data_IF_510778982687
#
_entry.id   IF_510778982687
#
_cell.length_a   1.000
_cell.length_b   1.000
_cell.length_c   1.000
_cell.angle_alpha   90.00
_cell.angle_beta   90.00
_cell.angle_gamma   90.00
#
_symmetry.space_group_name_H-M   'P 1'
#
loop_
_entity.id
_entity.type
_entity.pdbx_description
1 polymer ?
#
# COMPACT_ATOMS: atom_id res chain seq x y z
N UNK A 1 -30.06 47.17 50.54
CA UNK A 1 -29.72 47.06 49.14
C UNK A 1 -30.55 46.34 47.80
N UNK A 2 -31.49 46.11 47.95
CA UNK A 2 -32.99 45.98 47.08
C UNK A 2 -33.59 46.91 46.72
N UNK A 3 -33.84 48.32 47.18
CA UNK A 3 -33.82 49.58 46.27
C UNK A 3 -32.98 50.64 45.46
N UNK A 4 -31.63 49.41 46.01
CA UNK A 4 -30.73 50.06 45.08
C UNK A 4 -30.68 49.73 43.67
N UNK A 5 -30.70 48.01 43.82
CA UNK A 5 -30.63 46.98 42.70
C UNK A 5 -31.90 47.47 41.99
N UNK A 6 -32.97 48.03 42.26
CA UNK A 6 -33.95 48.16 41.45
C UNK A 6 -33.94 49.48 41.49
N UNK A 7 -33.34 50.95 41.34
CA UNK A 7 -32.69 52.14 40.43
C UNK A 7 -31.73 51.68 39.64
N UNK A 8 -31.28 51.35 40.00
CA UNK A 8 -30.20 50.57 39.04
C UNK A 8 -30.43 49.90 38.15
N UNK A 9 -31.24 48.61 37.93
CA UNK A 9 -32.09 48.13 37.41
C UNK A 9 -32.69 49.28 35.92
N UNK A 10 -33.35 50.05 36.57
CA UNK A 10 -34.17 51.31 35.91
C UNK A 10 -33.22 52.00 35.17
N UNK A 11 -32.34 52.58 35.64
CA UNK A 11 -31.13 53.34 35.40
C UNK A 11 -31.18 53.08 33.73
N UNK A 12 -29.94 51.48 34.34
CA UNK A 12 -29.73 50.72 32.92
C UNK A 12 -30.85 50.14 32.42
N UNK A 13 -31.80 50.53 32.16
CA UNK A 13 -33.01 49.42 31.28
C UNK A 13 -32.36 49.27 29.87
N UNK A 14 -32.01 50.33 29.43
CA UNK A 14 -31.76 49.99 27.83
C UNK A 14 -30.52 49.72 27.23
N UNK A 15 -29.43 49.18 28.63
CA UNK A 15 -27.91 49.08 28.57
C UNK A 15 -27.86 47.24 28.93
N UNK A 16 -26.83 46.64 28.14
CA UNK A 16 -26.54 45.33 28.19
C UNK A 16 -26.27 44.83 29.83
N UNK A 17 -26.38 45.61 30.64
CA UNK A 17 -25.52 45.60 32.33
C UNK A 17 -26.85 44.47 33.19
N UNK A 18 -25.77 43.94 33.24
CA UNK A 18 -26.86 42.56 34.40
C UNK A 18 -26.33 42.71 35.49
N UNK A 19 -27.08 43.75 36.88
CA UNK A 19 -27.08 43.70 38.17
C UNK A 19 -27.38 42.54 39.08
N UNK A 20 -26.13 41.95 39.52
CA UNK A 20 -26.54 40.62 40.40
C UNK A 20 -26.10 41.46 42.32
N UNK A 21 -26.80 41.00 43.25
CA UNK A 21 -26.84 41.14 44.87
C UNK A 21 -26.32 40.21 45.09
N UNK A 22 -25.28 39.53 45.27
CA UNK A 22 -25.03 37.96 45.70
C UNK A 22 -24.99 37.87 47.36
N UNK A 23 -26.07 37.10 48.12
CA UNK A 23 -25.70 37.13 49.23
C UNK A 23 -23.94 36.72 49.90
N UNK A 24 -23.67 36.27 51.12
CA UNK A 24 -22.62 35.75 51.49
C UNK A 24 -22.66 33.99 51.41
N UNK A 25 -21.46 34.10 50.86
CA UNK A 25 -21.56 32.44 50.13
C UNK A 25 -22.35 32.61 48.89
N UNK A 26 -22.58 33.18 48.00
CA UNK A 26 -23.41 32.91 46.78
C UNK A 26 -22.12 33.17 45.26
N UNK A 27 -22.14 32.29 44.60
CA UNK A 27 -21.06 32.49 44.11
C UNK A 27 -21.82 33.05 42.75
N UNK A 28 -21.05 34.19 41.48
CA UNK A 28 -21.75 34.26 40.26
C UNK A 28 -20.87 34.04 39.83
N UNK A 29 -21.64 33.42 38.26
CA UNK A 29 -20.89 33.09 37.26
C UNK A 29 -20.81 33.88 36.26
N UNK A 30 -19.84 34.25 35.44
CA UNK A 30 -19.81 35.06 34.63
C UNK A 30 -19.06 34.06 33.00
N UNK A 31 -19.85 34.15 32.24
CA UNK A 31 -19.35 33.80 30.84
C UNK A 31 -18.91 34.31 29.71
N UNK A 32 -17.73 34.26 29.18
CA UNK A 32 -16.95 35.06 28.72
C UNK A 32 -16.97 34.42 27.35
N UNK A 33 -17.20 34.80 26.37
CA UNK A 33 -16.68 33.58 25.13
C UNK A 33 -15.44 34.50 24.37
N UNK A 34 -14.58 33.86 24.45
CA UNK A 34 -13.13 33.96 24.19
C UNK A 34 -13.42 33.43 22.94
N UNK A 35 -12.62 34.25 21.87
CA UNK A 35 -12.28 33.81 20.30
C UNK A 35 -10.30 33.21 20.87
N UNK A 36 -10.36 31.70 20.39
CA UNK A 36 -9.25 31.52 20.74
C UNK A 36 -8.38 31.62 19.21
N UNK A 37 -7.74 32.67 19.40
CA UNK A 37 -6.77 33.03 18.26
C UNK A 37 -5.08 32.88 18.70
N UNK A 38 -4.64 31.89 17.62
CA UNK A 38 -2.97 31.60 17.35
C UNK A 38 -2.48 32.26 16.41
N UNK A 39 -1.14 32.63 16.88
CA UNK A 39 -0.73 33.10 15.96
C UNK A 39 0.50 32.02 14.97
N UNK A 40 0.54 32.45 13.84
CA UNK A 40 1.75 31.72 12.79
C UNK A 40 2.82 31.90 13.13
N UNK A 41 3.68 31.47 13.25
CA UNK A 41 5.40 32.15 13.96
C UNK A 41 6.53 31.16 13.07
N UNK A 42 7.61 31.41 12.43
CA UNK A 42 8.52 30.46 11.68
C UNK A 42 8.44 30.36 10.02
N UNK A 43 8.65 29.08 9.86
CA UNK A 43 9.03 29.25 8.33
C UNK A 43 6.92 29.59 7.69
N UNK A 44 6.32 28.76 8.54
CA UNK A 44 4.87 28.58 8.74
C UNK A 44 4.16 29.99 8.21
N UNK A 45 4.83 30.97 8.63
CA UNK A 45 4.22 32.46 8.53
C UNK A 45 4.76 33.00 7.63
N UNK A 46 6.01 32.52 6.87
CA UNK A 46 6.34 32.95 5.23
C UNK A 46 5.77 33.29 4.13
N UNK A 47 4.45 32.22 3.74
CA UNK A 47 3.06 32.47 3.29
C UNK A 47 1.95 32.75 3.93
N UNK A 48 1.32 33.76 3.74
CA UNK A 48 -0.23 34.39 4.30
C UNK A 48 -1.12 33.08 3.77
N UNK A 49 -1.90 32.26 4.56
CA UNK A 49 -2.62 31.62 3.89
C UNK A 49 -3.88 32.27 2.54
N UNK A 50 -4.13 31.22 2.10
CA UNK A 50 -5.37 31.80 1.31
C UNK A 50 -6.54 31.41 2.45
N UNK A 51 -7.78 32.40 1.82
CA UNK A 51 -9.26 31.59 2.30
C UNK A 51 -9.67 30.04 1.96
N UNK A 52 -9.38 29.29 2.82
CA UNK A 52 -10.27 28.22 2.56
C UNK A 52 -8.55 27.14 2.57
N UNK A 53 -7.41 27.53 2.84
CA UNK A 53 -5.88 27.15 2.97
C UNK A 53 -6.17 26.05 4.27
N UNK A 54 -5.83 24.74 4.05
CA UNK A 54 -5.68 24.39 5.27
C UNK A 54 -4.11 24.31 6.17
N UNK A 55 -4.33 24.88 6.95
CA UNK A 55 -2.69 25.15 7.47
C UNK A 55 -2.54 24.13 8.38
N UNK A 56 -1.12 22.91 8.40
CA UNK A 56 -0.75 22.08 9.28
C UNK A 56 0.53 22.50 9.67
N UNK A 57 0.29 21.55 11.11
CA UNK A 57 1.59 22.62 12.02
C UNK A 57 1.29 21.89 13.45
N UNK A 58 2.50 22.32 14.08
CA UNK A 58 2.27 21.97 15.60
C UNK A 58 1.97 23.32 16.35
N UNK A 59 0.71 22.97 17.41
CA UNK A 59 0.06 24.08 17.99
C UNK A 59 0.74 24.24 19.46
N UNK A 60 1.52 24.98 19.78
CA UNK A 60 2.11 24.84 21.18
C UNK A 60 1.30 26.38 22.00
N UNK A 61 0.81 25.76 22.79
CA UNK A 61 0.10 26.84 23.99
C UNK A 61 0.85 27.10 25.26
N UNK A 62 1.08 28.66 25.06
CA UNK A 62 2.05 29.54 26.60
C UNK A 62 1.35 30.15 27.32
N UNK A 63 0.67 29.36 28.13
CA UNK A 63 -0.40 30.29 29.04
C UNK A 63 -1.74 30.45 28.29
N UNK A 64 -2.23 31.56 27.89
CA UNK A 64 -3.15 32.28 27.46
C UNK A 64 -2.92 32.56 25.69
N UNK A 65 -1.62 32.65 25.31
CA UNK A 65 -1.42 32.41 23.88
C UNK A 65 -1.22 30.87 22.97
N UNK A 66 -1.54 31.13 21.91
CA UNK A 66 -1.69 29.86 21.11
C UNK A 66 -0.51 30.06 20.02
N UNK A 67 0.46 29.50 19.34
CA UNK A 67 1.57 30.09 18.75
C UNK A 67 1.08 28.52 17.48
N UNK A 68 1.33 29.04 16.15
CA UNK A 68 1.33 27.77 15.53
C UNK A 68 2.67 27.86 14.56
N UNK A 69 3.15 26.22 14.49
CA UNK A 69 4.93 26.48 14.02
C UNK A 69 4.88 25.20 13.20
N UNK A 70 5.75 25.26 12.24
CA UNK A 70 6.59 23.73 11.72
C UNK A 70 7.33 23.09 12.75
N UNK A 71 7.34 21.90 12.58
CA UNK A 71 7.88 20.76 13.46
C UNK A 71 9.53 21.28 13.64
N UNK A 72 10.10 21.83 12.82
CA UNK A 72 11.45 22.45 12.59
C UNK A 72 11.90 23.60 13.67
N UNK A 73 10.49 24.51 13.89
CA UNK A 73 11.14 25.65 14.08
C UNK A 73 10.48 25.56 15.88
N UNK A 74 10.33 24.58 16.70
CA UNK A 74 9.93 24.09 17.68
C UNK A 74 10.72 24.78 18.36
N UNK A 75 12.28 24.15 18.27
CA UNK A 75 13.55 24.36 18.91
C UNK A 75 13.73 26.20 19.32
N UNK A 76 13.43 26.27 18.10
CA UNK A 76 13.75 28.24 17.89
C UNK A 76 13.00 29.04 19.12
N UNK A 77 11.72 28.48 18.86
CA UNK A 77 10.51 29.40 19.49
C UNK A 77 9.97 29.42 20.45
N UNK A 78 10.29 27.74 21.05
CA UNK A 78 9.76 27.07 22.50
C UNK A 78 11.20 26.30 23.08
N UNK A 79 10.77 26.53 24.01
CA UNK A 79 12.06 26.02 25.54
C UNK A 79 12.20 24.20 25.29
N UNK A 80 11.46 24.36 24.38
CA UNK A 80 11.61 22.81 24.36
C UNK A 80 12.47 21.86 23.40
N UNK A 81 13.43 21.22 24.02
CA UNK A 81 14.30 20.22 23.20
C UNK A 81 14.01 19.55 22.65
N UNK A 82 14.11 19.33 20.96
CA UNK A 82 13.82 18.52 20.53
C UNK A 82 14.78 17.66 19.99
N UNK A 83 14.21 15.98 20.01
CA UNK A 83 15.41 15.05 20.03
C UNK A 83 14.87 13.77 19.05
N UNK A 84 15.61 13.81 18.53
CA UNK A 84 15.31 12.66 17.42
C UNK A 84 15.24 11.39 17.64
N UNK A 85 14.88 10.54 18.27
CA UNK A 85 14.77 9.12 18.47
C UNK A 85 14.75 8.42 17.46
N UNK A 86 16.16 7.50 17.02
CA UNK A 86 16.17 6.60 16.33
C UNK A 86 16.20 5.20 16.63
N UNK A 87 15.23 4.36 16.04
CA UNK A 87 15.28 3.09 16.60
C UNK A 87 15.93 1.94 15.20
N UNK A 88 16.49 1.38 15.86
CA UNK A 88 17.52 0.50 14.84
C UNK A 88 17.46 -1.03 15.17
N UNK A 89 16.84 -1.77 14.34
CA UNK A 89 16.67 -3.38 14.60
C UNK A 89 17.85 -3.92 13.46
N UNK A 90 18.37 -5.15 14.53
CA UNK A 90 19.50 -5.87 13.38
C UNK A 90 18.98 -7.17 13.38
N UNK A 91 18.90 -7.71 12.46
CA UNK A 91 18.33 -9.31 12.12
C UNK A 91 19.66 -9.99 11.52
N UNK A 92 19.99 -11.06 11.80
CA UNK A 92 20.49 -12.01 11.48
C UNK A 92 19.80 -13.02 9.82
N UNK A 93 20.33 -12.63 8.69
CA UNK A 93 19.67 -12.83 7.75
C UNK A 93 20.58 -13.44 6.32
N UNK A 94 20.83 -14.51 6.56
CA UNK A 94 21.84 -15.75 5.49
C UNK A 94 21.73 -15.46 4.18
N UNK A 95 20.15 -15.09 3.97
CA UNK A 95 19.54 -15.27 2.50
C UNK A 95 20.21 -14.12 1.88
N UNK A 96 19.88 -14.18 0.53
CA UNK A 96 19.81 -13.46 -0.57
C UNK A 96 18.82 -12.21 -0.47
N UNK A 97 19.49 -10.41 -0.40
CA UNK A 97 18.84 -9.55 0.14
C UNK A 97 18.07 -9.07 -1.52
N UNK A 98 17.83 -10.41 -2.38
CA UNK A 98 16.35 -10.04 -3.78
C UNK A 98 15.90 -11.22 -3.33
N UNK A 99 15.71 -12.00 -2.55
CA UNK A 99 14.66 -12.27 -1.67
C UNK A 99 13.86 -11.69 -1.19
N UNK A 100 14.30 -11.49 -0.01
CA UNK A 100 13.63 -10.14 0.47
C UNK A 100 12.81 -8.53 0.24
N UNK A 101 13.40 -8.07 -0.76
CA UNK A 101 12.95 -7.39 -1.62
C UNK A 101 11.38 -8.09 -2.86
N UNK A 102 11.57 -9.31 -3.19
CA UNK A 102 10.53 -9.93 -3.55
C UNK A 102 9.28 -10.32 -3.04
N UNK A 103 9.70 -10.58 -1.39
CA UNK A 103 8.77 -11.02 -0.90
C UNK A 103 8.38 -9.71 -0.25
N UNK A 104 8.92 -8.43 0.22
CA UNK A 104 8.26 -6.80 0.52
C UNK A 104 7.51 -6.91 -0.31
N UNK A 105 7.79 -6.96 -1.60
CA UNK A 105 7.16 -6.55 -3.25
C UNK A 105 5.72 -7.08 -2.74
N UNK A 106 5.31 -8.26 -2.70
CA UNK A 106 4.57 -9.26 -2.36
C UNK A 106 3.32 -8.98 -1.73
N UNK A 107 4.11 -8.03 -0.52
CA UNK A 107 2.91 -7.85 0.76
C UNK A 107 2.68 -6.53 0.88
N UNK A 108 4.13 -5.48 0.19
CA UNK A 108 3.41 -3.98 0.16
C UNK A 108 3.31 -3.60 -1.47
N UNK A 109 2.69 -2.77 -1.83
CA UNK A 109 2.53 -1.88 -3.20
C UNK A 109 3.75 -0.98 -3.27
N UNK A 110 4.15 -0.36 -2.27
CA UNK A 110 5.21 0.66 -2.46
C UNK A 110 6.44 0.35 -2.08
N UNK A 111 7.53 -0.34 -2.29
CA UNK A 111 8.62 -0.77 -2.03
C UNK A 111 10.08 -0.67 -3.20
N UNK A 112 10.55 0.86 -2.75
CA UNK A 112 11.11 1.50 -3.59
C UNK A 112 12.87 1.03 -3.56
N UNK A 113 14.04 0.46 -4.29
CA UNK A 113 15.08 0.22 -4.24
C UNK A 113 15.93 1.34 -4.42
N UNK A 114 16.57 1.89 -3.22
CA UNK A 114 17.38 2.86 -2.96
C UNK A 114 18.53 2.54 -3.02
N UNK A 115 19.84 3.01 -3.25
CA UNK A 115 21.26 2.88 -3.13
C UNK A 115 21.78 4.01 -1.82
N UNK A 116 21.88 3.73 -0.62
CA UNK A 116 22.38 4.42 -0.05
C UNK A 116 23.59 5.54 -0.11
N UNK A 117 23.45 6.26 -0.83
CA UNK A 117 25.01 7.07 -1.16
C UNK A 117 26.20 7.37 -0.59
N UNK A 118 25.82 7.20 0.68
CA UNK A 118 26.93 7.51 1.73
C UNK A 118 27.70 6.19 2.30
N UNK A 119 26.58 4.70 1.73
CA UNK A 119 27.17 3.42 2.90
C UNK A 119 27.65 2.70 1.30
N UNK A 120 26.78 2.73 -0.10
CA UNK A 120 26.96 1.94 -1.32
C UNK A 120 26.04 0.77 -0.53
N UNK A 121 25.43 0.60 0.35
CA UNK A 121 24.77 -0.67 0.68
C UNK A 121 23.13 -0.50 -0.03
N UNK A 122 22.97 -1.30 -0.55
CA UNK A 122 21.60 -2.12 -1.07
C UNK A 122 20.07 -1.68 -0.35
N UNK A 123 19.38 -0.61 -0.25
CA UNK A 123 18.47 -0.46 0.33
C UNK A 123 16.66 -0.38 0.14
N UNK A 124 15.93 -0.54 1.05
CA UNK A 124 14.47 -0.75 0.60
C UNK A 124 13.66 0.34 1.19
N UNK A 125 13.20 0.73 0.38
CA UNK A 125 11.95 1.75 1.42
C UNK A 125 10.56 1.56 1.14
N UNK A 126 10.41 1.23 2.45
CA UNK A 126 8.94 0.56 2.56
C UNK A 126 7.96 1.91 2.59
N UNK A 127 6.65 1.50 2.00
CA UNK A 127 5.57 2.95 2.95
C UNK A 127 6.37 4.22 2.38
N UNK A 128 7.84 4.63 2.19
CA UNK A 128 7.89 5.90 2.44
C UNK A 128 8.89 6.85 3.66
N UNK A 129 8.23 5.17 4.91
CA UNK A 129 8.24 5.49 6.18
C UNK A 129 9.98 4.01 6.29
N UNK A 130 9.74 3.06 6.38
CA UNK A 130 10.47 2.43 6.76
C UNK A 130 11.59 2.03 5.89
N UNK A 131 13.29 1.95 6.27
CA UNK A 131 14.15 1.88 5.48
C UNK A 131 15.02 0.53 5.84
N UNK A 132 15.23 -0.50 5.02
CA UNK A 132 15.59 -1.33 5.20
C UNK A 132 17.44 -1.80 4.45
N UNK A 133 18.22 -1.91 5.13
CA UNK A 133 19.06 -1.76 4.58
C UNK A 133 20.41 -3.44 5.30
N UNK A 134 20.83 -3.78 3.94
CA UNK A 134 22.15 -4.44 4.46
C UNK A 134 23.31 -4.68 4.71
N UNK A 135 23.35 -4.14 6.13
CA UNK A 135 24.42 -3.73 6.84
C UNK A 135 25.84 -4.74 6.53
N UNK A 136 25.50 -6.36 6.55
CA UNK A 136 26.85 -7.34 6.47
C UNK A 136 25.88 -8.22 5.36
N UNK A 137 26.75 -9.37 5.10
CA UNK A 137 26.32 -10.43 4.35
C UNK A 137 25.69 -11.64 5.18
N UNK A 138 25.69 -11.33 6.52
CA UNK A 138 24.40 -11.75 7.41
C UNK A 138 23.40 -11.07 8.33
N UNK A 139 23.43 -9.83 7.70
CA UNK A 139 22.61 -8.77 8.60
C UNK A 139 21.47 -7.97 8.08
N UNK A 140 20.41 -7.93 8.47
CA UNK A 140 19.64 -6.72 7.83
C UNK A 140 19.39 -5.74 9.05
N UNK A 141 19.22 -4.51 8.70
CA UNK A 141 18.57 -3.57 9.53
C UNK A 141 17.33 -2.89 8.97
N UNK A 142 16.63 -3.02 10.08
CA UNK A 142 14.71 -1.80 9.80
C UNK A 142 14.96 -0.94 10.32
N UNK A 143 14.82 0.27 10.65
CA UNK A 143 14.76 1.66 10.75
C UNK A 143 13.60 2.07 11.01
N UNK A 144 12.22 2.77 11.87
CA UNK A 144 11.58 3.81 11.86
C UNK A 144 10.65 3.34 13.75
N UNK A 145 11.01 4.40 14.49
CA UNK A 145 10.27 4.26 15.92
C UNK A 145 8.62 4.76 15.73
N UNK A 146 8.06 5.24 14.58
CA UNK A 146 6.78 6.12 14.19
C UNK A 146 5.95 4.72 13.77
N UNK A 147 6.26 4.06 12.73
CA UNK A 147 5.80 2.61 12.22
C UNK A 147 6.10 1.35 12.98
N UNK A 148 5.87 1.18 14.09
CA UNK A 148 6.30 -0.45 14.45
C UNK A 148 5.42 -1.08 13.90
N UNK A 149 4.24 -0.90 13.78
CA UNK A 149 3.26 -2.01 12.89
C UNK A 149 4.05 -2.80 11.38
N UNK A 150 4.71 -1.83 10.62
CA UNK A 150 5.08 -1.95 9.34
C UNK A 150 6.45 -2.25 9.78
N UNK A 151 7.34 -2.21 11.15
CA UNK A 151 8.67 -3.00 10.94
C UNK A 151 8.66 -4.00 11.77
N UNK A 152 7.61 -4.39 12.78
CA UNK A 152 7.74 -5.47 12.90
C UNK A 152 6.90 -6.55 11.92
N UNK A 153 6.13 -6.18 10.89
CA UNK A 153 5.65 -7.23 10.00
C UNK A 153 7.02 -7.09 8.77
N UNK A 154 8.02 -6.24 8.72
CA UNK A 154 9.29 -6.31 8.01
C UNK A 154 9.86 -7.47 9.01
N UNK A 155 10.12 -7.30 9.95
CA UNK A 155 11.00 -7.93 11.08
C UNK A 155 10.33 -9.72 11.09
N UNK A 156 9.44 -9.98 11.02
CA UNK A 156 8.16 -11.24 10.69
C UNK A 156 8.22 -11.78 9.60
N UNK A 157 8.81 -11.25 8.53
CA UNK A 157 9.24 -11.83 7.22
C UNK A 157 10.57 -12.34 7.09
N UNK A 158 11.14 -11.57 7.83
CA UNK A 158 12.77 -11.53 7.63
C UNK A 158 13.06 -12.66 8.39
N UNK A 159 12.23 -13.36 10.03
CA UNK A 159 12.54 -14.57 10.10
C UNK A 159 12.18 -15.29 9.71
N UNK A 160 10.78 -15.23 9.18
CA UNK A 160 10.09 -16.30 8.32
C UNK A 160 10.87 -17.22 6.75
N UNK A 161 11.31 -16.23 6.58
CA UNK A 161 12.39 -16.26 5.24
C UNK A 161 13.87 -16.74 5.60
N UNK A 162 14.04 -16.81 7.04
CA UNK A 162 15.06 -17.72 7.29
C UNK A 162 15.13 -18.81 7.97
N UNK A 163 13.93 -19.15 7.91
CA UNK A 163 13.10 -20.31 8.45
C UNK A 163 12.70 -21.44 7.54
N UNK A 164 12.58 -20.84 6.44
CA UNK A 164 12.02 -21.09 5.38
C UNK A 164 13.54 -21.62 4.64
N UNK A 165 14.05 -22.76 4.29
CA UNK A 165 14.91 -23.34 3.36
C UNK A 165 14.50 -22.91 2.16
N UNK A 166 15.12 -21.93 0.99
CA UNK A 166 14.72 -21.90 -0.22
C UNK A 166 14.19 -22.99 -1.18
N UNK A 167 13.23 -23.57 -0.86
CA UNK A 167 12.09 -24.21 -1.97
C UNK A 167 12.14 -23.34 -3.39
N UNK A 168 12.94 -22.76 -4.01
CA UNK A 168 12.33 -22.29 -5.23
C UNK A 168 12.25 -22.86 -6.36
N UNK A 169 10.62 -22.81 -6.32
CA UNK A 169 10.03 -22.91 -7.41
C UNK A 169 9.95 -21.05 -7.91
N UNK A 170 10.74 -21.26 -8.96
CA UNK A 170 10.85 -19.92 -9.82
C UNK A 170 9.28 -20.44 -10.31
N UNK A 171 8.34 -19.18 -9.89
CA UNK A 171 7.17 -19.27 -10.47
C UNK A 171 7.09 -17.49 -10.59
N UNK A 172 7.63 -16.82 -12.00
CA UNK A 172 8.33 -16.01 -12.24
C UNK A 172 6.66 -15.40 -12.83
N UNK A 173 6.08 -14.88 -11.84
CA UNK A 173 5.06 -13.75 -12.56
C UNK A 173 5.87 -12.30 -12.58
N UNK A 174 6.51 -12.25 -13.75
CA UNK A 174 6.86 -10.98 -14.17
C UNK A 174 6.05 -10.92 -14.56
N UNK A 175 5.48 -9.39 -14.73
CA UNK A 175 4.36 -8.60 -15.31
C UNK A 175 4.05 -9.10 -17.35
N UNK A 176 3.34 -9.72 -17.14
CA UNK A 176 3.48 -10.73 -17.99
C UNK A 176 2.78 -9.95 -19.43
N UNK A 177 3.62 -9.88 -20.42
CA UNK A 177 3.47 -9.28 -21.82
C UNK A 177 2.54 -10.26 -22.37
N UNK A 178 1.05 -9.63 -22.72
CA UNK A 178 -0.37 -10.59 -23.44
C UNK A 178 0.37 -12.03 -24.28
N UNK A 179 1.53 -11.43 -24.86
CA UNK A 179 1.90 -12.53 -26.48
C UNK A 179 2.67 -13.59 -25.64
N UNK A 180 3.48 -13.43 -24.78
CA UNK A 180 3.82 -14.31 -23.56
C UNK A 180 3.30 -15.58 -23.29
N UNK A 181 1.90 -15.11 -22.61
CA UNK A 181 0.79 -15.58 -22.23
C UNK A 181 0.40 -16.73 -23.34
N UNK A 182 -0.25 -15.84 -24.47
CA UNK A 182 -0.44 -16.82 -25.82
C UNK A 182 0.63 -17.45 -26.03
N UNK A 183 1.73 -17.58 -25.76
CA UNK A 183 2.82 -18.62 -27.17
C UNK A 183 2.76 -19.44 -25.05
N UNK A 184 2.87 -19.48 -24.09
CA UNK A 184 2.96 -20.10 -23.07
C UNK A 184 1.55 -21.67 -23.22
N UNK A 185 0.50 -20.68 -23.44
CA UNK A 185 -1.09 -21.43 -23.11
C UNK A 185 -0.77 -22.95 -24.84
N UNK A 186 -0.35 -21.69 -26.13
CA UNK A 186 0.22 -22.09 -27.30
C UNK A 186 0.47 -24.05 -27.13
N UNK A 187 1.72 -23.79 -26.13
CA UNK A 187 2.20 -24.82 -26.00
C UNK A 187 1.76 -25.64 -25.12
N UNK A 188 0.99 -25.29 -24.05
CA UNK A 188 0.65 -26.35 -22.97
C UNK A 188 -0.64 -26.94 -23.80
N UNK A 189 -1.36 -26.36 -24.19
CA UNK A 189 -2.12 -26.88 -25.24
C UNK A 189 -2.13 -28.03 -26.45
N UNK A 190 -0.57 -27.65 -27.00
CA UNK A 190 0.10 -29.30 -27.63
C UNK A 190 0.56 -29.73 -26.76
N UNK A 191 1.30 -29.78 -25.75
CA UNK A 191 1.18 -30.70 -24.58
C UNK A 191 0.61 -32.03 -24.49
N UNK A 192 -0.52 -31.17 -23.84
CA UNK A 192 -1.99 -31.40 -23.53
C UNK A 192 -2.69 -32.43 -24.82
N UNK A 193 -2.72 -32.22 -25.72
CA UNK A 193 -3.12 -33.00 -27.56
C UNK A 193 -1.79 -34.21 -27.28
N UNK A 194 -1.07 -33.77 -27.45
CA UNK A 194 0.02 -34.95 -27.22
C UNK A 194 -0.14 -35.95 -26.16
N UNK A 195 -0.07 -35.33 -25.04
CA UNK A 195 -0.42 -36.49 -23.91
C UNK A 195 -1.85 -37.24 -24.26
N UNK A 196 -2.95 -36.95 -24.82
CA UNK A 196 -4.04 -37.34 -24.96
C UNK A 196 -4.25 -38.58 -26.05
N UNK A 197 -3.33 -37.94 -27.55
CA UNK A 197 -3.77 -38.40 -28.63
C UNK A 197 -2.61 -39.30 -28.96
N UNK A 198 -1.06 -38.96 -28.73
CA UNK A 198 -0.46 -39.25 -28.78
C UNK A 198 0.58 -38.74 -29.63
N UNK A 199 0.19 -39.25 -31.34
CA UNK A 199 0.96 -38.35 -32.12
C UNK A 199 0.20 -36.96 -32.96
N UNK A 200 1.09 -35.97 -32.39
CA UNK A 200 0.28 -34.88 -32.65
C UNK A 200 1.62 -34.09 -33.44
N UNK A 201 1.55 -33.59 -34.99
CA UNK A 201 2.35 -32.63 -35.69
C UNK A 201 1.69 -31.21 -36.13
N UNK A 202 2.85 -30.21 -36.13
CA UNK A 202 2.58 -28.97 -36.71
C UNK A 202 2.24 -29.36 -37.92
N UNK A 203 0.80 -28.82 -38.71
CA UNK A 203 0.95 -29.09 -40.46
C UNK A 203 1.44 -27.61 -40.64
N UNK A 204 1.58 -27.22 -42.13
CA UNK A 204 2.63 -26.11 -42.51
C UNK A 204 1.67 -24.95 -42.28
N UNK A 205 0.00 -24.69 -42.45
CA UNK A 205 -1.06 -23.84 -41.97
C UNK A 205 -1.71 -23.65 -40.79
N UNK A 206 -0.53 -23.73 -40.15
CA UNK A 206 -1.54 -23.32 -38.46
C UNK A 206 -2.32 -24.53 -38.01
N UNK A 207 -2.60 -25.46 -38.71
CA UNK A 207 -3.54 -26.91 -38.64
C UNK A 207 -2.56 -27.99 -37.60
N UNK A 208 -3.17 -28.21 -36.48
CA UNK A 208 -2.93 -29.89 -35.81
C UNK A 208 -3.30 -31.22 -36.52
N UNK A 209 -1.73 -31.41 -37.08
CA UNK A 209 -2.62 -33.07 -37.26
C UNK A 209 -2.30 -34.14 -36.37
N UNK A 210 -3.31 -34.75 -35.90
CA UNK A 210 -3.20 -35.94 -34.97
C UNK A 210 -3.73 -37.03 -35.83
N UNK A 211 -2.86 -38.32 -35.37
CA UNK A 211 -3.06 -39.42 -36.21
C UNK A 211 -3.11 -40.29 -34.56
N UNK A 212 -4.33 -40.83 -34.62
CA UNK A 212 -4.70 -42.13 -34.20
C UNK A 212 -5.56 -43.64 -34.87
N UNK A 213 -4.07 -44.18 -34.72
CA UNK A 213 -4.56 -45.62 -35.38
C UNK A 213 -5.04 -45.63 -36.86
N UNK A 214 -4.12 -44.89 -38.04
CA UNK A 214 -4.41 -44.59 -38.83
C UNK A 214 -5.66 -43.60 -39.57
N UNK A 215 -6.26 -43.30 -38.66
CA UNK A 215 -6.86 -41.97 -38.75
C UNK A 215 -6.46 -40.67 -38.39
N UNK A 216 -6.28 -39.72 -39.27
CA UNK A 216 -5.83 -38.56 -39.34
C UNK A 216 -6.69 -37.51 -39.47
N UNK A 217 -6.73 -36.35 -38.00
CA UNK A 217 -7.65 -35.59 -37.79
C UNK A 217 -6.60 -34.01 -37.86
N UNK A 218 -7.37 -32.82 -38.63
CA UNK A 218 -7.14 -31.68 -38.68
C UNK A 218 -7.43 -30.70 -38.12
N UNK A 219 -6.79 -30.37 -37.00
CA UNK A 219 -7.56 -29.31 -36.24
C UNK A 219 -6.59 -27.86 -36.25
N UNK A 220 -7.78 -27.60 -36.98
CA UNK A 220 -7.61 -25.42 -36.98
C UNK A 220 -7.07 -24.98 -35.63
N UNK A 221 -6.35 -24.24 -34.97
CA UNK A 221 -6.01 -23.35 -34.15
C UNK A 221 -7.08 -22.13 -33.61
N UNK A 222 -7.25 -21.75 -34.88
CA UNK A 222 -7.98 -20.52 -34.55
C UNK A 222 -9.66 -20.75 -34.09
N UNK A 223 -10.08 -21.17 -35.39
CA UNK A 223 -11.27 -21.91 -35.67
C UNK A 223 -12.19 -22.60 -34.60
N UNK A 224 -11.16 -23.92 -33.88
CA UNK A 224 -11.47 -25.12 -33.30
C UNK A 224 -12.17 -26.09 -34.17
N UNK A 225 -12.29 -26.22 -35.14
CA UNK A 225 -12.97 -27.44 -36.64
C UNK A 225 -11.64 -28.28 -36.79
N UNK A 226 -12.31 -29.22 -37.16
CA UNK A 226 -11.61 -30.89 -37.24
C UNK A 226 -12.20 -31.06 -38.42
N UNK A 227 -11.44 -31.11 -39.23
CA UNK A 227 -11.52 -32.11 -40.40
C UNK A 227 -10.92 -33.92 -39.86
N UNK A 228 -11.94 -34.55 -39.88
CA UNK A 228 -11.64 -35.79 -40.19
C UNK A 228 -12.71 -36.83 -40.58
N UNK A 229 -12.42 -38.28 -41.36
CA UNK A 229 -12.85 -38.81 -42.28
C UNK A 229 -14.02 -39.85 -41.78
N UNK A 230 -13.48 -39.39 -40.16
CA UNK A 230 -13.87 -40.46 -39.00
C UNK A 230 -14.95 -39.73 -37.86
N UNK A 231 -16.25 -39.56 -38.02
CA UNK A 231 -17.15 -38.75 -37.23
C UNK A 231 -16.60 -38.57 -35.87
N UNK A 232 -16.28 -40.07 -35.51
CA UNK A 232 -15.77 -40.60 -33.81
C UNK A 232 -14.71 -39.95 -33.36
N UNK A 233 -14.16 -39.98 -34.36
CA UNK A 233 -12.43 -38.81 -33.63
C UNK A 233 -12.93 -37.96 -33.92
N UNK A 234 -13.34 -36.79 -34.90
CA UNK A 234 -13.91 -35.51 -35.16
C UNK A 234 -14.32 -34.93 -33.66
N UNK A 235 -15.39 -35.56 -33.18
CA UNK A 235 -16.25 -35.40 -31.76
C UNK A 235 -15.35 -35.21 -30.73
N UNK A 236 -14.25 -36.34 -30.65
CA UNK A 236 -13.27 -36.69 -29.55
C UNK A 236 -12.88 -35.38 -29.42
N UNK A 237 -11.80 -35.32 -30.89
CA UNK A 237 -10.95 -33.69 -30.29
C UNK A 237 -11.15 -32.98 -30.01
N UNK A 238 -12.58 -32.83 -30.80
CA UNK A 238 -13.28 -31.50 -30.92
C UNK A 238 -13.62 -30.78 -29.53
N UNK A 239 -13.90 -32.14 -28.82
CA UNK A 239 -14.78 -32.27 -26.99
C UNK A 239 -13.14 -31.88 -26.15
N UNK A 240 -12.29 -32.56 -26.40
CA UNK A 240 -10.97 -32.32 -25.64
C UNK A 240 -10.01 -30.82 -26.01
N UNK A 241 -10.27 -30.88 -27.46
CA UNK A 241 -9.76 -29.32 -27.77
C UNK A 241 -11.01 -28.17 -26.62
N UNK A 242 -11.92 -28.07 -27.18
CA UNK A 242 -13.05 -27.34 -26.08
C UNK A 242 -12.22 -27.32 -24.69
N UNK A 243 -12.39 -28.48 -23.64
CA UNK A 243 -11.99 -28.57 -22.46
C UNK A 243 -11.26 -27.92 -21.70
N UNK A 244 -9.84 -28.32 -23.08
CA UNK A 244 -8.40 -27.83 -22.73
C UNK A 244 -8.57 -25.96 -22.77
N UNK A 245 -8.90 -25.68 -24.08
CA UNK A 245 -9.31 -24.35 -24.02
C UNK A 245 -9.76 -23.27 -23.04
N UNK A 246 -10.68 -24.19 -22.58
CA UNK A 246 -11.54 -23.17 -20.87
C UNK A 246 -10.56 -23.47 -20.04
N UNK A 247 -9.66 -24.60 -19.99
CA UNK A 247 -9.23 -24.40 -18.65
C UNK A 247 -7.83 -23.41 -19.41
N UNK A 248 -7.12 -23.16 -20.15
CA UNK A 248 -6.26 -22.65 -20.12
C UNK A 248 -6.27 -20.70 -20.60
N UNK A 249 -7.61 -20.41 -20.87
CA UNK A 249 -8.31 -19.39 -20.70
C UNK A 249 -9.85 -19.74 -20.03
N UNK A 250 -9.88 -19.42 -18.96
CA UNK A 250 -10.69 -18.82 -18.03
C UNK A 250 -11.66 -18.27 -18.78
N UNK A 251 -13.01 -18.21 -18.23
CA UNK A 251 -13.77 -17.11 -18.96
C UNK A 251 -13.69 -16.11 -18.24
N UNK A 252 -12.84 -14.67 -18.41
CA UNK A 252 -13.47 -13.42 -17.68
C UNK A 252 -14.44 -13.44 -16.53
N UNK A 253 -14.60 -13.39 -15.31
CA UNK A 253 -16.05 -13.39 -14.42
C UNK A 253 -16.44 -12.05 -15.15
N UNK A 254 -17.46 -11.95 -15.71
CA UNK A 254 -17.97 -10.75 -16.24
C UNK A 254 -18.47 -9.79 -14.80
N UNK A 255 -17.91 -8.67 -14.46
CA UNK A 255 -18.26 -7.62 -13.53
C UNK A 255 -19.46 -7.65 -13.59
N UNK A 256 -20.63 -8.48 -12.91
CA UNK A 256 -22.06 -7.78 -12.47
C UNK A 256 -21.92 -7.06 -11.26
#
# INVERSE_FOLDING_TARGET
>A
MGRLKQKLTSLFADGNTKIITPKNCQSVEMHFNSEKMAKTVGNLAEKTPEVGEIVSGLLVKKGFTYQIMASDDLHVFSQLSTANVTQRITIPYSGAFAVIQHRLKQIYESVESSTDEESGVPSLRVHERVTVKQESENHLCTADPISDMVSDSIVALVLNASREMPKVSVESETLMNEEEDAKKAEKIVHALLVSLFGDVKFGNDGKLVINVDGNVANLDKQTGDVECENEGLKERVRTAYRRIRSAVKPIPLSAA
#
